data_IF_410172698280
#
_entry.id   IF_410172698280
#
_cell.length_a   1.000
_cell.length_b   1.000
_cell.length_c   1.000
_cell.angle_alpha   90.00
_cell.angle_beta   90.00
_cell.angle_gamma   90.00
#
_symmetry.space_group_name_H-M   'P 1'
#
loop_
_entity.id
_entity.type
_entity.pdbx_description
1 polymer ?
#
# COMPACT_ATOMS: atom_id res chain seq x y z
N UNK A 1 14.71 19.50 -3.89
CA UNK A 1 13.59 19.36 -2.51
C UNK A 1 12.50 18.00 -2.68
N UNK A 2 12.73 17.21 -1.95
CA UNK A 2 12.04 15.93 -1.75
C UNK A 2 10.74 15.82 -1.63
N UNK A 3 9.67 16.45 -2.66
CA UNK A 3 8.21 15.72 -2.37
C UNK A 3 7.81 14.70 -1.66
N UNK A 4 6.90 14.82 -0.79
CA UNK A 4 6.27 14.04 0.29
C UNK A 4 5.31 13.32 -0.77
N UNK A 5 5.33 12.00 -1.62
CA UNK A 5 4.17 11.90 -2.71
C UNK A 5 3.89 10.09 -1.79
N UNK A 6 2.83 10.66 -1.07
CA UNK A 6 2.59 9.56 -0.72
C UNK A 6 1.10 9.07 -0.32
N UNK A 7 0.86 7.62 -1.31
CA UNK A 7 -0.88 7.17 -0.71
C UNK A 7 -0.81 6.72 1.02
N UNK A 8 -2.15 6.68 1.38
CA UNK A 8 -2.26 6.33 2.56
C UNK A 8 -3.39 4.68 2.26
N UNK A 9 -3.15 3.95 3.13
CA UNK A 9 -4.14 3.04 3.64
C UNK A 9 -4.17 3.06 4.95
N UNK A 10 -5.85 2.34 5.56
CA UNK A 10 -5.88 2.56 6.95
C UNK A 10 -7.04 2.03 7.51
N UNK A 11 -6.98 1.67 8.86
CA UNK A 11 -8.26 1.14 9.54
C UNK A 11 -8.86 1.77 10.38
N UNK A 12 -7.92 3.38 10.65
CA UNK A 12 -9.13 3.87 12.16
C UNK A 12 -7.79 3.34 13.17
N UNK A 13 -6.98 2.69 13.09
CA UNK A 13 -6.29 1.80 13.93
C UNK A 13 -4.95 2.07 14.47
N UNK A 14 -4.55 2.31 12.47
CA UNK A 14 -3.29 2.54 12.13
C UNK A 14 -3.74 2.80 10.75
N UNK A 15 -1.92 3.05 9.77
CA UNK A 15 -2.10 3.80 8.41
C UNK A 15 -0.47 3.31 8.18
N UNK A 16 -0.81 2.52 6.44
CA UNK A 16 0.78 3.11 5.78
C UNK A 16 0.66 4.62 4.86
N UNK A 17 1.96 4.44 4.70
CA UNK A 17 2.15 5.06 3.96
C UNK A 17 2.65 4.19 2.61
N UNK A 18 2.42 4.49 1.46
CA UNK A 18 2.91 4.13 0.18
C UNK A 18 3.64 4.67 -0.80
N UNK A 19 4.65 4.59 -1.19
CA UNK A 19 5.42 5.64 -1.86
C UNK A 19 4.28 5.45 -3.58
N UNK A 20 5.40 6.84 -4.21
CA UNK A 20 4.15 6.27 -5.62
C UNK A 20 4.48 5.31 -6.57
N UNK A 21 5.87 5.00 -6.09
CA UNK A 21 6.20 3.61 -6.72
C UNK A 21 6.08 2.00 -6.25
N UNK A 22 5.08 2.44 -4.86
CA UNK A 22 4.35 1.22 -4.19
C UNK A 22 4.98 0.94 -3.83
N UNK A 23 5.77 0.97 -2.83
CA UNK A 23 6.26 0.54 -1.50
C UNK A 23 5.94 0.94 -0.30
N UNK A 24 6.02 0.41 0.50
CA UNK A 24 5.64 0.61 1.81
C UNK A 24 6.54 1.38 2.44
N UNK A 25 6.43 2.39 2.73
CA UNK A 25 7.46 2.99 3.64
C UNK A 25 7.64 3.27 5.11
N UNK A 26 6.42 3.29 5.62
CA UNK A 26 5.94 3.79 7.15
C UNK A 26 4.76 2.67 7.66
N UNK A 27 4.75 1.81 8.60
CA UNK A 27 3.48 1.37 8.86
C UNK A 27 3.98 0.65 10.73
N UNK A 28 2.85 1.09 11.56
CA UNK A 28 3.10 0.79 12.93
C UNK A 28 2.05 -0.55 12.86
N UNK A 29 1.89 -1.43 13.72
CA UNK A 29 1.36 -2.49 14.12
C UNK A 29 1.07 -2.98 15.68
N UNK A 30 -0.10 -3.04 16.05
CA UNK A 30 -1.47 -3.26 15.48
C UNK A 30 -2.11 -1.66 15.44
N UNK A 31 -1.42 -0.51 16.26
CA UNK A 31 -2.14 0.70 16.36
C UNK A 31 -0.89 1.89 16.19
N UNK A 32 -1.38 3.08 15.81
CA UNK A 32 -0.57 4.01 15.28
C UNK A 32 0.54 4.47 16.10
N UNK A 33 0.54 4.35 17.47
CA UNK A 33 1.76 4.29 18.19
C UNK A 33 2.80 2.85 18.63
N UNK A 34 2.13 1.45 18.01
CA UNK A 34 3.16 0.74 18.16
C UNK A 34 4.22 0.45 17.80
N UNK A 35 5.32 -0.11 17.68
CA UNK A 35 6.56 0.15 17.43
C UNK A 35 6.00 -0.32 15.59
N UNK A 36 7.07 0.70 15.21
CA UNK A 36 6.87 0.32 13.24
C UNK A 36 7.86 -0.79 12.95
N UNK A 37 6.88 -2.15 11.87
CA UNK A 37 7.41 -2.71 10.91
C UNK A 37 8.25 -2.22 9.97
N UNK A 38 7.49 -1.44 9.08
CA UNK A 38 8.05 -0.46 8.08
C UNK A 38 8.74 0.96 8.63
N UNK A 39 10.14 1.26 8.42
CA UNK A 39 10.42 2.78 8.78
C UNK A 39 11.38 3.14 8.17
N UNK A 40 11.63 2.99 6.48
CA UNK A 40 12.57 3.08 5.49
C UNK A 40 12.36 5.07 4.87
N UNK A 41 11.08 5.46 5.23
CA UNK A 41 10.67 6.99 5.32
C UNK A 41 11.56 7.54 6.69
N UNK A 42 11.86 7.56 7.38
CA UNK A 42 12.89 8.08 8.33
C UNK A 42 14.17 7.22 8.18
N UNK A 43 14.30 6.41 8.05
CA UNK A 43 15.72 5.42 8.03
C UNK A 43 15.75 4.56 6.40
N UNK A 44 16.36 5.16 5.60
CA UNK A 44 16.73 4.30 4.25
C UNK A 44 17.30 2.74 4.52
N UNK A 45 18.29 2.88 5.56
CA UNK A 45 19.49 1.75 5.84
C UNK A 45 18.53 0.60 6.73
N UNK A 46 18.04 1.35 7.69
CA UNK A 46 17.57 0.25 8.75
C UNK A 46 16.27 -0.01 9.35
N UNK A 47 15.54 1.08 8.59
CA UNK A 47 13.96 0.90 9.04
C UNK A 47 13.02 -0.03 7.78
N UNK A 48 13.52 -0.80 6.74
CA UNK A 48 12.84 -1.48 6.27
C UNK A 48 11.56 -1.01 5.15
N UNK A 49 11.12 -1.74 3.88
CA UNK A 49 10.30 -1.20 3.12
C UNK A 49 9.49 -2.59 2.46
N UNK A 50 8.62 -2.17 1.81
CA UNK A 50 7.97 -3.82 1.49
C UNK A 50 7.35 -2.80 0.17
N UNK A 51 8.18 -3.29 -1.18
CA UNK A 51 7.68 -2.98 -2.35
C UNK A 51 8.09 -3.76 -3.46
N UNK A 52 8.05 -3.57 -4.69
CA UNK A 52 7.66 -3.85 -6.39
C UNK A 52 9.51 -4.00 -6.49
N UNK A 53 10.48 -4.58 -6.90
CA UNK A 53 11.30 -4.28 -8.41
C UNK A 53 11.08 -4.61 -9.58
N UNK A 54 10.67 -3.67 -10.18
CA UNK A 54 10.59 -3.24 -11.99
C UNK A 54 11.93 -3.05 -12.58
N UNK A 55 11.65 -3.03 -13.64
CA UNK A 55 12.59 -2.24 -14.71
C UNK A 55 11.80 -0.88 -14.67
N UNK A 56 13.53 0.17 -15.43
CA UNK A 56 12.99 1.55 -15.31
C UNK A 56 12.13 1.80 -16.50
N UNK A 57 12.14 0.82 -17.16
CA UNK A 57 10.96 1.28 -18.26
C UNK A 57 9.61 0.96 -18.18
N UNK A 58 9.49 0.51 -16.73
CA UNK A 58 7.86 0.23 -16.01
C UNK A 58 7.37 1.67 -15.65
N UNK A 59 5.72 2.29 -16.47
CA UNK A 59 5.61 3.52 -16.03
C UNK A 59 4.76 3.25 -14.88
N UNK A 60 4.31 4.17 -13.67
CA UNK A 60 3.86 3.79 -12.32
C UNK A 60 2.76 4.51 -12.36
N UNK A 61 1.98 4.13 -11.70
CA UNK A 61 0.20 5.82 -11.30
C UNK A 61 -0.37 5.23 -10.35
N UNK A 62 -0.58 5.85 -9.76
CA UNK A 62 -1.21 5.35 -8.20
C UNK A 62 -2.60 6.25 -8.52
N UNK A 63 -3.31 5.93 -7.38
CA UNK A 63 -4.77 6.33 -7.30
C UNK A 63 -5.41 5.63 -6.50
N UNK A 64 -6.95 6.64 -6.01
CA UNK A 64 -7.56 5.70 -4.87
C UNK A 64 -8.57 5.22 -6.22
N UNK A 65 -8.84 3.82 -5.19
CA UNK A 65 -10.26 3.41 -6.35
C UNK A 65 -11.54 4.53 -5.82
N UNK A 66 -12.58 4.49 -6.34
CA UNK A 66 -13.51 5.59 -6.55
C UNK A 66 -14.36 5.29 -5.31
N UNK A 67 -14.46 6.28 -4.31
CA UNK A 67 -15.46 6.01 -3.23
C UNK A 67 -14.86 5.33 -1.68
N UNK A 68 -13.35 4.59 -1.66
CA UNK A 68 -12.77 3.60 -1.25
C UNK A 68 -11.35 4.61 -0.45
N UNK A 69 -11.23 3.73 0.13
CA UNK A 69 -9.72 3.97 0.91
C UNK A 69 -8.73 2.76 0.51
N UNK A 70 -8.81 2.13 -0.85
CA UNK A 70 -8.09 0.89 -1.80
C UNK A 70 -7.56 1.68 -2.48
N UNK A 71 -5.80 1.83 -2.31
CA UNK A 71 -4.97 2.88 -2.82
C UNK A 71 -4.54 1.66 -4.59
N UNK A 72 -4.58 1.98 -5.76
CA UNK A 72 -4.38 1.46 -6.50
C UNK A 72 -2.80 1.90 -7.24
N UNK A 73 -1.87 0.74 -7.11
CA UNK A 73 -0.24 1.27 -8.04
C UNK A 73 -0.62 0.38 -9.26
N UNK A 74 -0.73 0.91 -10.36
CA UNK A 74 -0.76 0.30 -11.78
C UNK A 74 0.98 0.58 -12.28
N UNK A 75 1.52 -0.87 -12.90
CA UNK A 75 2.49 -1.12 -13.35
C UNK A 75 2.60 -1.45 -14.72
N UNK A 76 2.87 -0.68 -15.92
CA UNK A 76 2.76 -0.43 -16.85
C UNK A 76 4.35 -0.20 -17.85
N UNK A 77 4.47 -1.84 -18.51
CA UNK A 77 5.21 -1.43 -19.84
C UNK A 77 5.49 -2.60 -21.06
N UNK A 78 6.14 -2.61 -21.53
CA UNK A 78 6.24 -3.15 -23.36
C UNK A 78 6.08 -4.52 -22.61
N UNK A 79 6.68 -5.52 -21.44
CA UNK A 79 6.45 -6.82 -21.42
C UNK A 79 5.28 -7.21 -20.99
N UNK A 80 4.35 -6.05 -19.89
CA UNK A 80 2.96 -6.52 -19.56
C UNK A 80 2.67 -5.56 -18.50
N UNK A 81 1.20 -6.08 -17.82
CA UNK A 81 0.57 -4.70 -17.19
C UNK A 81 0.04 -5.58 -15.68
N UNK A 82 0.67 -5.25 -14.41
CA UNK A 82 -0.66 -5.53 -13.64
C UNK A 82 -0.70 -4.80 -12.38
N UNK A 83 -1.65 -4.72 -11.56
CA UNK A 83 -1.70 -3.33 -10.46
C UNK A 83 -1.63 -4.80 -9.40
N UNK A 84 -1.28 -3.16 -8.15
CA UNK A 84 -1.55 -3.77 -6.88
C UNK A 84 -2.45 -2.58 -6.04
N UNK A 85 -3.62 -3.64 -5.41
CA UNK A 85 -4.60 -2.55 -4.56
C UNK A 85 -3.86 -2.75 -3.22
N UNK A 86 -3.96 -2.01 -2.63
CA UNK A 86 -3.44 -1.92 -1.23
C UNK A 86 -4.69 -1.68 -0.44
N UNK A 87 -4.86 -2.20 0.61
CA UNK A 87 -5.65 -1.56 1.74
C UNK A 87 -5.83 -2.70 3.27
N UNK A 88 -6.69 -1.70 3.90
CA UNK A 88 -6.74 -2.63 5.52
C UNK A 88 -8.26 -2.68 5.39
N UNK A 89 -8.72 -4.21 5.53
CA UNK A 89 -9.97 -4.26 6.05
C UNK A 89 -10.95 -3.94 7.01
N UNK A 90 -11.63 -3.30 7.17
CA UNK A 90 -12.71 -3.01 8.17
C UNK A 90 -13.84 -3.91 7.85
N UNK A 91 -14.29 -4.53 9.09
CA UNK A 91 -16.03 -5.19 8.90
C UNK A 91 -16.93 -4.92 9.96
N UNK A 92 -18.03 -4.99 9.41
CA UNK A 92 -18.84 -4.52 10.28
C UNK A 92 -19.70 -5.58 11.25
N UNK A 93 -19.91 -5.49 12.28
CA UNK A 93 -20.30 -6.58 12.84
C UNK A 93 -21.66 -6.98 12.85
N UNK A 94 -21.73 -8.21 13.18
CA UNK A 94 -23.08 -9.35 12.52
C UNK A 94 -24.07 -8.58 13.02
N UNK A 95 -23.92 -7.91 14.41
CA UNK A 95 -25.29 -7.05 14.82
C UNK A 95 -25.46 -5.82 14.63
N UNK A 96 -24.87 -5.43 13.76
CA UNK A 96 -24.46 -3.77 13.44
C UNK A 96 -23.86 -2.78 14.26
N UNK A 97 -23.72 -2.89 15.54
CA UNK A 97 -23.36 -2.22 16.54
C UNK A 97 -21.81 -2.05 16.59
N UNK A 98 -20.79 -2.64 16.02
CA UNK A 98 -19.40 -2.22 16.19
C UNK A 98 -18.94 -2.66 14.96
N UNK A 99 -17.25 -2.48 14.53
CA UNK A 99 -16.64 -2.36 13.94
C UNK A 99 -15.37 -3.47 13.80
N UNK A 100 -15.00 -4.44 13.26
CA UNK A 100 -14.09 -5.54 13.63
C UNK A 100 -12.66 -4.77 12.80
N UNK A 101 -11.50 -4.33 13.18
CA UNK A 101 -10.78 -3.45 12.62
C UNK A 101 -9.50 -4.32 13.01
N UNK A 102 -9.29 -5.54 11.94
CA UNK A 102 -7.66 -6.72 12.41
C UNK A 102 -6.84 -5.75 11.69
N UNK A 103 -5.83 -5.91 12.47
CA UNK A 103 -4.35 -5.79 12.30
C UNK A 103 -3.46 -5.98 11.28
N UNK A 104 -4.43 -5.85 10.02
CA UNK A 104 -4.05 -6.69 8.31
C UNK A 104 -3.45 -5.94 7.43
N UNK A 105 -3.01 -5.68 6.65
CA UNK A 105 -2.78 -5.24 5.29
C UNK A 105 -2.47 -6.07 3.96
N UNK A 106 -3.58 -5.89 3.34
CA UNK A 106 -3.21 -6.86 1.88
C UNK A 106 -2.84 -6.29 0.63
N UNK A 107 -1.98 -7.04 0.36
CA UNK A 107 -1.43 -5.91 -1.18
C UNK A 107 -1.66 -7.31 -2.51
N UNK A 108 -3.18 -6.75 -2.50
CA UNK A 108 -3.73 -7.61 -4.23
C UNK A 108 -2.88 -7.52 -5.27
N UNK A 109 -2.53 -8.38 -6.03
CA UNK A 109 -1.43 -8.25 -7.15
C UNK A 109 -2.45 -8.73 -8.13
N UNK A 110 -3.29 -7.98 -9.14
CA UNK A 110 -4.01 -8.19 -10.54
C UNK A 110 -3.31 -8.27 -11.56
N UNK A 111 -3.22 -9.22 -12.31
CA UNK A 111 -2.73 -9.18 -13.29
C UNK A 111 -3.51 -8.48 -14.69
N UNK A 112 -2.99 -8.01 -15.73
CA UNK A 112 -3.96 -7.55 -16.53
C UNK A 112 -3.70 -7.93 -17.96
N UNK A 113 -2.30 -7.33 -18.21
CA UNK A 113 -1.62 -8.45 -19.88
C UNK A 113 -0.10 -8.64 -19.32
N UNK A 114 -0.09 -9.42 -20.53
CA UNK A 114 1.68 -9.80 -20.89
C UNK A 114 2.09 -10.73 -19.74
N UNK A 115 3.33 -10.67 -19.34
CA UNK A 115 4.06 -11.31 -18.44
C UNK A 115 4.77 -10.17 -17.99
N UNK A 116 4.36 -9.67 -17.05
CA UNK A 116 5.32 -8.66 -16.84
C UNK A 116 6.37 -8.82 -14.99
N UNK A 117 7.71 -8.39 -15.45
CA UNK A 117 8.83 -9.01 -14.65
C UNK A 117 9.21 -8.09 -13.62
#
# INVERSE_FOLDING_TARGET
>A
MNTLNYGITGNCRTAALISETGNIEWLCFPDFDSPSIFASLLDREKGGSFGFEVSDDYRITQSYVPHTNILSTQFSSREGEFVVLDYMPCYRSKDGTGHYLPAELYRYIHWLKGKPR
#
